data_IF_309027341293
#
_entry.id   IF_309027341293
#
_cell.length_a   1.000
_cell.length_b   1.000
_cell.length_c   1.000
_cell.angle_alpha   90.00
_cell.angle_beta   90.00
_cell.angle_gamma   90.00
#
_symmetry.space_group_name_H-M   'P 1'
#
loop_
_entity.id
_entity.type
_entity.pdbx_description
1 polymer ?
#
# COMPACT_ATOMS: atom_id res chain seq x y z
N UNK A 1 11.52 -19.01 22.54
CA UNK A 1 9.97 -19.36 22.33
C UNK A 1 10.22 -18.95 20.81
N UNK A 2 10.12 -20.24 20.18
CA UNK A 2 10.15 -20.06 18.79
C UNK A 2 8.69 -19.16 17.95
N UNK A 3 9.08 -17.98 17.33
CA UNK A 3 8.83 -17.07 16.30
C UNK A 3 7.06 -18.32 15.50
N UNK A 4 6.30 -18.12 15.57
CA UNK A 4 5.39 -18.67 14.59
C UNK A 4 5.43 -18.19 13.49
N UNK A 5 6.05 -18.73 12.16
CA UNK A 5 6.23 -18.10 10.80
C UNK A 5 4.88 -18.44 10.63
N UNK A 6 4.12 -17.00 10.39
CA UNK A 6 2.95 -17.23 9.87
C UNK A 6 3.26 -17.44 8.52
N UNK A 7 2.92 -18.43 7.33
CA UNK A 7 2.87 -18.61 6.81
C UNK A 7 2.10 -17.57 5.67
N UNK A 8 2.07 -16.14 5.03
CA UNK A 8 1.70 -15.60 4.28
C UNK A 8 2.12 -15.83 3.53
N UNK A 9 1.16 -16.09 2.33
CA UNK A 9 0.85 -16.15 0.54
C UNK A 9 1.88 -15.32 0.37
N UNK A 10 3.59 -15.76 -0.20
CA UNK A 10 4.64 -14.89 -0.17
C UNK A 10 4.56 -14.40 -1.87
N UNK A 11 3.28 -14.04 -2.89
CA UNK A 11 2.90 -13.31 -3.46
C UNK A 11 3.08 -11.48 -3.51
N UNK A 12 4.03 -11.43 -4.35
CA UNK A 12 4.43 -9.86 -4.25
C UNK A 12 5.01 -9.30 -5.75
N UNK A 13 4.59 -8.81 -6.43
CA UNK A 13 5.60 -8.09 -7.21
C UNK A 13 5.52 -6.68 -7.23
N UNK A 14 6.74 -5.92 -7.38
CA UNK A 14 6.97 -4.85 -7.47
C UNK A 14 7.13 -4.38 -9.09
N UNK A 15 6.06 -3.25 -9.33
CA UNK A 15 6.29 -2.59 -10.22
C UNK A 15 7.06 -1.34 -10.29
N UNK A 16 8.38 -1.99 -11.34
CA UNK A 16 9.47 -0.71 -11.05
C UNK A 16 9.61 -0.05 -12.06
N UNK A 17 8.88 1.39 -12.51
CA UNK A 17 9.13 2.28 -13.35
C UNK A 17 11.10 2.48 -12.90
N UNK A 18 12.23 3.10 -13.96
CA UNK A 18 13.13 3.34 -14.18
C UNK A 18 13.22 4.18 -12.66
N UNK A 19 14.56 4.15 -11.60
CA UNK A 19 14.72 4.97 -10.43
C UNK A 19 15.22 3.98 -9.62
N UNK A 20 15.65 4.27 -8.42
CA UNK A 20 16.71 3.31 -7.32
C UNK A 20 15.03 2.56 -6.63
N UNK A 21 16.09 1.50 -6.15
CA UNK A 21 15.21 0.47 -5.90
C UNK A 21 15.15 1.44 -4.57
N UNK A 22 15.41 1.76 -3.64
CA UNK A 22 15.36 2.26 -2.36
C UNK A 22 13.77 3.55 -2.60
N UNK A 23 13.43 3.82 -3.70
CA UNK A 23 12.01 4.45 -4.05
C UNK A 23 10.75 3.88 -3.60
N UNK A 24 9.78 4.52 -3.37
CA UNK A 24 8.41 3.92 -3.31
C UNK A 24 7.90 3.64 -4.76
N UNK A 25 7.33 2.35 -4.65
CA UNK A 25 6.92 1.57 -6.44
C UNK A 25 5.73 1.26 -5.74
N UNK A 26 4.84 0.77 -7.07
CA UNK A 26 3.34 0.31 -7.03
C UNK A 26 4.07 -1.47 -6.83
N UNK A 27 3.21 -2.22 -5.85
CA UNK A 27 3.05 -3.47 -5.39
C UNK A 27 1.75 -4.11 -5.45
N UNK A 28 2.18 -5.14 -6.08
CA UNK A 28 0.61 -5.80 -6.09
C UNK A 28 1.30 -7.37 -5.31
N UNK A 29 0.13 -7.46 -4.19
CA UNK A 29 0.21 -8.50 -3.08
C UNK A 29 -1.14 -9.18 -2.61
N UNK A 30 -0.88 -10.61 -2.57
CA UNK A 30 -1.87 -11.60 -2.55
C UNK A 30 -2.60 -11.07 -1.00
N UNK A 31 -3.90 -10.81 -0.64
CA UNK A 31 -4.36 -10.80 0.48
C UNK A 31 -5.35 -11.93 1.10
N UNK A 32 -6.02 -11.79 1.96
CA UNK A 32 -7.07 -12.36 2.60
C UNK A 32 -6.98 -13.88 2.77
N UNK A 33 -7.54 -14.99 2.57
CA UNK A 33 -7.15 -16.31 3.38
C UNK A 33 -7.95 -17.51 2.18
N UNK A 34 -8.27 -18.85 2.08
CA UNK A 34 -8.31 -19.71 0.98
C UNK A 34 -10.14 -19.31 0.90
N UNK A 35 -10.70 -18.89 1.30
CA UNK A 35 -12.01 -18.61 1.90
C UNK A 35 -12.86 -17.65 1.03
N UNK A 36 -11.83 -16.41 1.31
CA UNK A 36 -11.86 -15.06 0.86
C UNK A 36 -10.37 -14.35 0.34
N UNK A 37 -10.25 -13.87 -0.96
CA UNK A 37 -8.72 -13.62 -1.65
C UNK A 37 -9.03 -12.63 -2.76
N UNK A 38 -8.16 -12.08 -2.80
CA UNK A 38 -7.66 -10.84 -4.23
C UNK A 38 -6.53 -10.61 -4.04
N UNK A 39 -6.36 -10.08 -4.78
CA UNK A 39 -4.88 -8.59 -5.28
C UNK A 39 -5.37 -7.43 -4.29
N UNK A 40 -4.21 -7.14 -3.70
CA UNK A 40 -4.02 -5.74 -3.31
C UNK A 40 -3.09 -4.97 -4.12
N UNK A 41 -3.07 -3.83 -4.70
CA UNK A 41 -2.42 -2.63 -4.60
C UNK A 41 -1.92 -1.96 -4.25
N UNK A 42 -0.45 -1.56 -3.79
CA UNK A 42 0.17 -0.19 -3.12
C UNK A 42 0.56 0.19 -3.43
N UNK A 43 1.06 1.45 -3.14
CA UNK A 43 1.81 2.15 -3.25
C UNK A 43 3.06 2.07 -1.99
N UNK A 44 4.31 1.36 -2.31
CA UNK A 44 4.78 0.77 -1.26
C UNK A 44 6.38 0.66 -1.44
N UNK A 45 7.35 0.20 -0.78
CA UNK A 45 8.53 0.38 -0.88
C UNK A 45 9.04 -0.70 -0.54
N UNK A 46 10.42 -1.40 -0.81
CA UNK A 46 11.15 -2.68 0.03
C UNK A 46 11.99 -2.57 0.78
N UNK A 47 11.40 -2.55 2.09
CA UNK A 47 11.69 -2.32 3.46
C UNK A 47 13.55 -2.37 3.56
N UNK A 48 13.65 -4.12 3.15
CA UNK A 48 15.52 -4.06 3.42
C UNK A 48 15.74 -3.15 2.33
N UNK A 49 15.47 -2.39 1.19
CA UNK A 49 16.21 -1.43 0.12
C UNK A 49 16.41 -0.20 0.83
N UNK A 50 15.30 0.26 1.64
CA UNK A 50 15.49 1.56 2.13
C UNK A 50 16.24 2.29 2.69
N UNK A 51 16.39 3.71 2.41
CA UNK A 51 17.81 4.53 2.86
C UNK A 51 16.85 5.70 3.94
N UNK A 52 17.76 6.93 4.05
CA UNK A 52 17.24 8.16 5.26
C UNK A 52 15.95 8.60 4.04
N UNK A 53 15.99 8.70 2.45
CA UNK A 53 14.73 9.21 2.34
C UNK A 53 13.90 8.58 1.74
N UNK A 54 13.64 7.61 2.24
CA UNK A 54 12.46 6.43 1.49
C UNK A 54 11.25 6.23 2.60
N UNK A 55 11.64 6.40 3.36
CA UNK A 55 10.10 7.15 4.98
C UNK A 55 9.72 8.76 4.18
N UNK A 56 10.57 9.74 4.21
CA UNK A 56 10.00 10.90 3.93
C UNK A 56 8.99 10.75 2.59
N UNK A 57 9.78 10.12 1.14
CA UNK A 57 9.15 10.12 0.11
C UNK A 57 8.10 9.47 0.15
N UNK A 58 7.95 8.57 1.08
CA UNK A 58 6.48 7.69 1.16
C UNK A 58 5.41 7.91 1.76
N UNK A 59 6.08 9.17 2.67
CA UNK A 59 4.73 9.93 3.55
C UNK A 59 3.91 10.70 2.90
N UNK A 60 4.49 11.44 1.60
CA UNK A 60 4.02 12.06 0.62
C UNK A 60 2.59 11.41 -0.18
N UNK A 61 2.23 10.18 0.21
CA UNK A 61 1.20 9.51 0.08
C UNK A 61 0.10 10.83 0.65
N UNK A 62 0.57 11.37 1.94
CA UNK A 62 -0.67 11.70 3.07
C UNK A 62 -0.87 13.26 2.35
N UNK A 63 -0.30 13.80 1.57
CA UNK A 63 -0.54 15.13 1.21
C UNK A 63 -1.56 15.22 -0.49
N UNK A 64 -1.53 14.12 -0.84
CA UNK A 64 -3.00 13.54 -1.52
C UNK A 64 -4.61 13.48 -0.93
N UNK A 65 -5.66 14.25 -1.46
CA UNK A 65 -6.68 13.89 -1.14
C UNK A 65 -7.07 12.32 -1.06
N UNK A 66 -7.90 11.75 -0.44
CA UNK A 66 -8.46 10.35 0.01
C UNK A 66 -9.21 10.47 -1.63
N UNK A 67 -9.55 9.23 -2.43
CA UNK A 67 -10.26 8.88 -2.75
C UNK A 67 -11.12 7.66 -2.54
N UNK A 68 -12.05 7.47 -2.98
CA UNK A 68 -13.11 6.04 -2.74
C UNK A 68 -12.25 4.75 -3.19
N UNK A 69 -12.44 3.67 -2.36
CA UNK A 69 -12.25 2.60 -2.62
C UNK A 69 -10.65 2.52 -2.05
N UNK A 70 -9.89 3.22 -1.54
CA UNK A 70 -8.85 3.54 -1.15
C UNK A 70 -8.40 3.20 0.70
N UNK A 71 -7.38 2.85 1.37
CA UNK A 71 -7.69 2.48 2.31
C UNK A 71 -5.55 2.82 2.87
N UNK A 72 -5.98 3.37 3.67
CA UNK A 72 -4.51 3.50 4.72
C UNK A 72 -3.78 2.12 5.56
N UNK A 73 -2.93 1.47 5.14
CA UNK A 73 -2.24 0.45 6.24
C UNK A 73 -1.26 1.56 7.18
N UNK A 74 -1.25 1.72 8.56
CA UNK A 74 -0.62 2.14 9.21
C UNK A 74 0.27 1.11 10.07
N UNK A 75 1.54 1.57 10.20
CA UNK A 75 2.85 0.82 10.89
C UNK A 75 2.84 1.59 12.17
N UNK A 76 2.27 1.61 13.20
CA UNK A 76 3.02 2.18 14.56
C UNK A 76 3.57 0.79 15.62
N UNK A 77 4.25 1.61 16.34
CA UNK A 77 4.84 0.59 17.36
C UNK A 77 5.44 -1.05 17.12
N UNK A 78 5.77 -1.25 16.18
CA UNK A 78 6.13 -2.58 15.85
C UNK A 78 4.15 -3.80 15.36
N UNK A 79 3.37 -2.69 15.27
CA UNK A 79 1.47 -2.85 14.82
C UNK A 79 1.61 -3.03 13.38
N UNK A 80 0.71 -3.14 12.54
CA UNK A 80 0.21 -2.75 11.57
C UNK A 80 -1.39 -2.75 11.64
N UNK A 81 -2.39 -1.85 11.45
CA UNK A 81 -3.86 -1.84 11.37
C UNK A 81 -3.94 -1.30 10.13
N UNK A 82 -5.58 -1.68 8.94
CA UNK A 82 -6.11 -1.06 8.17
C UNK A 82 -6.95 0.52 8.63
N UNK A 83 -6.85 1.65 8.05
CA UNK A 83 -7.64 2.85 8.32
C UNK A 83 -8.40 3.56 7.29
N UNK A 84 -9.00 3.89 7.33
CA UNK A 84 -10.10 4.48 5.98
C UNK A 84 -9.80 5.20 5.55
N UNK A 85 -9.37 5.22 4.11
CA UNK A 85 -8.83 6.73 3.34
C UNK A 85 -10.40 7.94 3.62
N UNK A 86 -10.20 8.55 4.26
CA UNK A 86 -11.07 9.86 4.57
C UNK A 86 -10.29 11.29 4.82
N UNK A 87 -10.55 11.95 4.81
CA UNK A 87 -9.71 13.53 5.18
C UNK A 87 -9.48 13.74 6.63
N UNK A 88 -9.70 13.20 8.32
CA UNK A 88 -9.93 13.46 9.03
C UNK A 88 -8.91 12.02 9.51
N UNK A 89 -9.08 10.98 9.27
CA UNK A 89 -7.65 10.47 9.05
C UNK A 89 -6.81 10.41 8.22
N UNK A 90 -6.49 11.06 6.78
CA UNK A 90 -5.42 11.60 6.46
C UNK A 90 -4.61 12.88 7.83
N UNK A 91 -5.68 13.74 7.91
CA UNK A 91 -5.00 14.69 8.61
C UNK A 91 -4.46 14.51 10.26
N UNK A 92 -4.84 13.52 10.35
CA UNK A 92 -4.62 12.44 12.02
C UNK A 92 -3.62 11.55 11.31
N UNK A 93 -3.16 11.02 10.18
CA UNK A 93 -1.76 10.31 10.24
C UNK A 93 -0.91 11.24 9.65
N UNK A 94 -1.12 12.66 9.16
CA UNK A 94 0.14 13.61 8.87
C UNK A 94 0.29 13.86 10.13
N UNK A 95 -0.43 14.19 11.32
CA UNK A 95 0.27 15.05 12.35
C UNK A 95 1.02 13.47 13.01
N UNK A 96 0.69 12.41 13.34
CA UNK A 96 1.16 11.29 13.78
C UNK A 96 2.42 10.83 13.08
N UNK A 97 2.71 11.18 11.71
CA UNK A 97 3.85 10.92 11.20
C UNK A 97 4.90 11.78 11.64
N UNK A 98 4.60 13.38 11.95
CA UNK A 98 5.38 14.23 12.30
C UNK A 98 6.22 14.15 13.47
N UNK A 99 5.11 13.69 14.48
CA UNK A 99 5.11 13.23 15.47
C UNK A 99 6.03 12.03 15.88
N UNK A 100 6.52 11.55 14.96
CA UNK A 100 6.68 9.82 14.69
C UNK A 100 6.46 8.93 15.79
N UNK A 101 4.99 8.86 16.22
CA UNK A 101 4.35 8.39 16.53
C UNK A 101 3.77 7.11 15.55
N UNK A 102 3.61 7.77 14.30
CA UNK A 102 3.35 6.18 12.66
C UNK A 102 4.87 6.39 12.38
N UNK A 103 5.20 5.12 11.97
CA UNK A 103 6.93 5.27 11.62
C UNK A 103 6.09 5.16 9.73
N UNK A 104 5.34 4.55 9.53
CA UNK A 104 5.26 4.57 8.25
C UNK A 104 3.83 4.44 7.79
N UNK A 105 2.73 4.77 6.29
CA UNK A 105 1.81 4.77 6.22
C UNK A 105 1.81 3.82 4.30
N UNK A 106 1.45 3.10 4.04
CA UNK A 106 0.68 2.61 2.79
C UNK A 106 -0.55 3.21 2.42
N UNK A 107 -0.74 3.49 1.33
CA UNK A 107 -2.05 3.48 0.49
C UNK A 107 -2.12 2.43 -0.45
N UNK A 108 -2.87 1.33 -0.07
CA UNK A 108 -3.96 0.87 -0.83
C UNK A 108 -5.24 0.63 -1.20
N UNK A 109 -4.90 -0.46 -2.57
CA UNK A 109 -6.71 -0.51 -3.22
C UNK A 109 -6.78 -2.28 -3.09
N UNK A 110 -8.01 -3.00 -2.65
CA UNK A 110 -7.90 -4.06 -2.64
C UNK A 110 -8.82 -4.80 -4.15
N UNK A 111 -8.80 -5.70 -5.35
CA UNK A 111 -9.29 -6.23 -5.72
C UNK A 111 -9.93 -7.88 -5.60
N UNK A 112 -11.05 -7.92 -5.04
CA UNK A 112 -11.29 -9.05 -4.62
C UNK A 112 -11.75 -10.23 -5.82
N UNK A 113 -11.40 -11.50 -6.00
CA UNK A 113 -11.81 -12.77 -6.23
C UNK A 113 -13.33 -13.26 -5.79
N UNK A 114 -13.53 -13.32 -7.19
CA UNK A 114 -14.83 -13.58 -6.82
C UNK A 114 -15.27 -15.00 -8.06
N UNK A 115 -16.11 -16.04 -7.28
CA UNK A 115 -16.31 -17.08 -8.26
C UNK A 115 -16.68 -16.43 -9.80
N UNK A 116 -16.30 -17.42 -10.79
CA UNK A 116 -17.00 -17.18 -12.08
C UNK A 116 -16.61 -15.98 -12.63
N UNK A 117 -15.64 -14.79 -12.33
CA UNK A 117 -15.14 -14.10 -12.88
C UNK A 117 -13.75 -14.28 -13.89
N UNK A 118 -14.10 -13.73 -14.87
CA UNK A 118 -12.86 -13.95 -16.24
C UNK A 118 -11.82 -12.95 -15.81
N UNK A 119 -10.67 -13.61 -16.36
CA UNK A 119 -9.04 -13.03 -16.08
C UNK A 119 -9.07 -11.16 -16.74
N UNK A 120 -9.81 -11.26 -17.71
CA UNK A 120 -10.30 -9.22 -18.14
C UNK A 120 -10.81 -8.61 -17.16
N UNK A 121 -12.17 -8.97 -16.74
CA UNK A 121 -12.57 -8.14 -15.59
C UNK A 121 -11.74 -8.09 -14.35
N UNK A 122 -10.82 -9.40 -13.98
CA UNK A 122 -9.98 -9.14 -12.95
C UNK A 122 -8.81 -8.00 -13.66
N UNK A 123 -8.57 -7.82 -14.47
CA UNK A 123 -7.14 -6.86 -15.08
C UNK A 123 -7.95 -5.23 -15.28
N UNK A 124 -9.56 -5.34 -16.01
CA UNK A 124 -10.14 -4.44 -15.75
C UNK A 124 -9.93 -3.76 -14.99
N UNK A 125 -10.44 -4.16 -13.51
CA UNK A 125 -10.48 -3.87 -12.51
C UNK A 125 -9.04 -2.91 -11.51
N UNK A 126 -7.99 -3.70 -11.79
CA UNK A 126 -6.31 -4.05 -11.60
C UNK A 126 -6.11 -2.33 -12.62
N UNK A 127 -7.10 -2.15 -13.46
CA UNK A 127 -6.35 -1.05 -13.99
C UNK A 127 -6.98 -0.08 -13.67
N UNK A 128 -8.29 0.16 -13.25
CA UNK A 128 -9.01 0.79 -12.77
C UNK A 128 -8.52 1.68 -10.77
N UNK A 129 -7.86 0.63 -10.23
CA UNK A 129 -7.28 0.16 -9.01
C UNK A 129 -6.17 1.53 -9.37
N UNK A 130 -5.38 1.05 -10.37
CA UNK A 130 -3.98 1.68 -10.76
C UNK A 130 -4.28 2.84 -10.97
N UNK A 131 -4.86 3.12 -11.97
CA UNK A 131 -5.15 4.76 -12.05
C UNK A 131 -6.02 5.26 -10.83
N UNK A 132 -6.57 5.36 -9.93
CA UNK A 132 -6.65 5.48 -8.94
C UNK A 132 -5.64 5.46 -7.77
N UNK A 133 -4.29 4.90 -7.72
CA UNK A 133 -3.03 5.27 -6.85
C UNK A 133 -2.07 5.90 -7.97
N UNK A 134 -1.99 6.08 -8.88
CA UNK A 134 -1.38 6.85 -9.92
C UNK A 134 -0.64 8.19 -8.99
N UNK A 135 -2.26 9.00 -8.71
CA UNK A 135 -1.07 10.09 -8.32
C UNK A 135 -0.78 10.17 -6.79
N UNK A 136 -0.99 9.25 -5.93
CA UNK A 136 -0.47 8.94 -4.78
C UNK A 136 1.51 8.36 -4.84
N UNK A 137 1.59 7.41 -6.13
CA UNK A 137 2.78 6.92 -6.76
C UNK A 137 3.34 8.38 -6.95
N UNK A 138 2.81 8.74 -7.86
CA UNK A 138 3.34 10.02 -8.59
C UNK A 138 4.04 10.98 -7.40
N UNK A 139 3.37 11.25 -6.35
CA UNK A 139 3.76 12.03 -5.24
C UNK A 139 5.11 11.85 -4.07
N UNK A 140 5.21 10.68 -4.30
CA UNK A 140 6.22 10.12 -3.35
C UNK A 140 7.45 9.63 -4.66
N UNK A 141 7.39 10.23 -6.10
CA UNK A 141 8.80 10.33 -7.15
C UNK A 141 9.31 11.41 -6.66
N UNK A 142 8.59 12.51 -6.37
CA UNK A 142 9.26 14.11 -6.31
C UNK A 142 10.39 14.10 -5.14
#
# INVERSE_FOLDING_TARGET
MNQAQRLRPHFWAYIQREGQVTEPMMALRLYGTPADFGISLEVSFIERKKDEQTLSKQAKILDIPPVEGVYYLVYSNGENYKMEANEENRRTLREKVISQEVRKVLVKADVSFIENQTLEVILEKLEEVYDCLLPYYEATRI
#
